data_IF_396714554253
#
_entry.id   IF_396714554253
#
_cell.length_a   1.000
_cell.length_b   1.000
_cell.length_c   1.000
_cell.angle_alpha   90.00
_cell.angle_beta   90.00
_cell.angle_gamma   90.00
#
_symmetry.space_group_name_H-M   'P 1'
#
loop_
_entity.id
_entity.type
_entity.pdbx_description
1 polymer ?
#
# COMPACT_ATOMS: atom_id res chain seq x y z
N UNK A 1 25.78 -10.54 -2.47
CA UNK A 1 24.71 -10.45 -3.13
C UNK A 1 23.38 -9.51 -3.30
N UNK A 2 22.28 -10.00 -3.10
CA UNK A 2 21.66 -9.07 -2.53
C UNK A 2 21.66 -7.73 -2.19
N UNK A 3 22.17 -7.37 -1.46
CA UNK A 3 22.70 -6.01 -1.09
C UNK A 3 22.77 -4.86 -2.42
N UNK A 4 23.71 -5.46 -3.04
CA UNK A 4 24.06 -4.88 -4.30
C UNK A 4 23.43 -4.91 -5.32
N UNK A 5 22.55 -5.86 -5.36
CA UNK A 5 21.39 -6.20 -6.59
C UNK A 5 19.76 -4.98 -6.21
N UNK A 6 19.98 -5.32 -4.42
CA UNK A 6 18.79 -3.75 -4.48
C UNK A 6 19.35 -2.39 -4.10
N UNK A 7 20.45 -2.19 -3.86
CA UNK A 7 21.13 -0.28 -4.01
C UNK A 7 21.34 -0.44 -5.97
N UNK A 8 21.49 -1.68 -6.59
CA UNK A 8 21.13 -1.18 -7.98
C UNK A 8 19.69 -1.10 -8.33
N UNK A 9 19.02 -1.70 -7.62
CA UNK A 9 17.70 -1.00 -8.22
C UNK A 9 16.68 0.06 -7.97
N UNK A 10 17.63 0.11 -6.23
CA UNK A 10 16.97 1.58 -5.69
C UNK A 10 17.71 2.46 -6.47
N UNK A 11 18.95 2.99 -6.87
CA UNK A 11 19.75 3.82 -8.11
C UNK A 11 18.95 3.93 -9.35
N UNK A 12 17.99 2.56 -9.84
CA UNK A 12 17.62 2.75 -11.24
C UNK A 12 16.17 3.75 -10.82
N UNK A 13 15.71 3.38 -9.54
CA UNK A 13 14.38 4.04 -9.50
C UNK A 13 14.32 5.22 -8.49
N UNK A 14 15.13 5.30 -8.61
CA UNK A 14 15.87 6.99 -7.98
C UNK A 14 15.55 7.88 -9.65
N UNK A 15 16.27 7.20 -10.07
CA UNK A 15 16.70 7.74 -11.50
C UNK A 15 15.45 7.96 -12.31
N UNK A 16 14.31 6.52 -12.42
CA UNK A 16 13.58 6.96 -12.99
C UNK A 16 11.95 7.99 -12.61
N UNK A 17 12.11 8.15 -11.40
CA UNK A 17 11.32 9.10 -10.54
C UNK A 17 12.03 10.44 -10.95
N UNK A 18 13.33 10.89 -10.93
CA UNK A 18 13.37 12.41 -11.02
C UNK A 18 13.74 12.65 -12.74
N UNK A 19 13.58 11.31 -13.88
CA UNK A 19 12.96 11.67 -15.03
C UNK A 19 11.52 11.89 -15.10
N UNK A 20 10.68 11.24 -14.03
CA UNK A 20 9.21 11.83 -13.98
C UNK A 20 8.65 11.33 -12.71
N UNK A 21 8.71 12.43 -11.71
CA UNK A 21 8.63 12.12 -10.60
C UNK A 21 7.02 11.62 -10.14
N UNK A 22 5.87 11.64 -11.31
CA UNK A 22 4.77 11.18 -11.11
C UNK A 22 4.34 9.72 -11.94
N UNK A 23 5.20 9.47 -11.87
CA UNK A 23 5.17 7.83 -12.27
C UNK A 23 5.21 6.67 -11.46
N UNK A 24 3.88 6.11 -11.60
CA UNK A 24 3.22 5.27 -10.02
C UNK A 24 4.32 3.93 -9.87
N UNK A 25 4.79 3.12 -10.73
CA UNK A 25 5.30 1.78 -11.08
C UNK A 25 6.53 2.14 -10.04
N UNK A 26 7.17 3.51 -10.65
CA UNK A 26 8.87 3.74 -9.85
C UNK A 26 9.18 4.36 -8.36
N UNK A 27 7.77 4.70 -8.62
CA UNK A 27 7.39 5.64 -7.12
C UNK A 27 7.44 4.92 -6.20
N UNK A 28 6.00 4.03 -6.42
CA UNK A 28 5.85 2.69 -5.46
C UNK A 28 6.90 2.11 -4.96
N UNK A 29 7.35 0.85 -5.96
CA UNK A 29 8.89 0.19 -5.91
C UNK A 29 9.69 1.38 -5.08
N UNK A 30 9.82 2.33 -5.01
CA UNK A 30 10.84 3.27 -4.27
C UNK A 30 9.98 2.95 -2.73
N UNK A 31 9.13 3.85 -3.19
CA UNK A 31 8.02 3.87 -1.44
C UNK A 31 8.65 2.54 -0.80
N UNK A 32 8.36 1.61 -1.01
CA UNK A 32 8.18 0.28 -0.65
C UNK A 32 9.35 0.16 -0.07
N UNK A 33 10.69 0.06 -0.55
CA UNK A 33 11.98 -0.02 0.29
C UNK A 33 12.81 0.85 0.96
N UNK A 34 12.10 2.42 1.02
CA UNK A 34 12.14 3.37 2.09
C UNK A 34 11.67 2.59 2.90
N UNK A 35 9.90 2.22 2.82
CA UNK A 35 9.19 1.89 3.89
C UNK A 35 9.87 0.68 4.79
N UNK A 36 10.13 0.15 4.11
CA UNK A 36 11.12 -1.63 4.77
C UNK A 36 12.23 -1.57 5.43
N UNK A 37 12.79 -0.09 5.26
CA UNK A 37 14.33 0.66 5.82
C UNK A 37 13.80 1.60 7.56
N UNK A 38 12.37 1.64 7.54
CA UNK A 38 11.85 2.67 8.63
C UNK A 38 11.82 4.36 7.89
N UNK A 39 12.05 4.28 6.76
CA UNK A 39 12.41 6.11 6.02
C UNK A 39 10.72 6.23 5.56
N UNK A 40 9.84 6.34 6.51
CA UNK A 40 8.19 6.44 5.93
C UNK A 40 8.19 7.93 5.97
N UNK A 41 9.11 8.76 6.18
CA UNK A 41 8.34 10.58 5.58
C UNK A 41 8.95 10.73 4.35
N UNK A 42 10.34 10.10 4.21
CA UNK A 42 10.94 10.06 1.95
C UNK A 42 10.00 9.22 1.27
N UNK A 43 9.36 8.26 1.67
CA UNK A 43 8.18 7.06 1.43
C UNK A 43 7.44 7.93 0.88
N UNK A 44 6.70 8.35 2.16
CA UNK A 44 5.24 10.01 1.87
C UNK A 44 5.76 10.72 0.84
N UNK A 45 6.71 11.38 0.95
CA UNK A 45 7.21 13.10 0.33
C UNK A 45 7.27 12.30 -1.24
N UNK A 46 7.70 10.92 -1.20
CA UNK A 46 7.63 10.32 -2.92
C UNK A 46 6.85 10.34 -3.34
N UNK A 47 5.62 9.95 -2.93
CA UNK A 47 4.27 9.46 -3.16
C UNK A 47 3.26 10.50 -3.75
N UNK A 48 3.70 12.00 -3.05
CA UNK A 48 2.69 13.01 -2.97
C UNK A 48 2.62 13.30 -4.10
N UNK A 49 3.47 13.83 -5.54
CA UNK A 49 3.26 14.09 -6.92
C UNK A 49 2.65 12.62 -8.13
N UNK A 50 2.40 11.56 -7.05
CA UNK A 50 1.93 10.76 -7.96
C UNK A 50 0.12 10.76 -7.73
N UNK A 51 -0.35 10.66 -8.59
CA UNK A 51 -1.99 10.75 -8.93
C UNK A 51 -2.45 9.54 -10.00
N UNK A 52 -3.88 9.43 -9.32
CA UNK A 52 -4.78 8.52 -10.16
C UNK A 52 -4.14 6.90 -10.10
N UNK A 53 -2.96 6.70 -9.09
CA UNK A 53 -2.53 5.34 -8.68
C UNK A 53 -3.41 4.73 -7.50
N UNK A 54 -4.30 3.50 -7.91
CA UNK A 54 -4.43 2.97 -6.17
C UNK A 54 -3.39 2.72 -5.20
N UNK A 55 -2.44 2.23 -5.92
CA UNK A 55 -1.53 1.80 -5.71
C UNK A 55 -0.68 2.63 -4.56
N UNK A 56 -0.36 3.83 -5.38
CA UNK A 56 0.22 4.54 -4.83
C UNK A 56 -0.50 5.24 -3.57
N UNK A 57 -1.87 5.78 -3.83
CA UNK A 57 -2.51 6.09 -2.56
C UNK A 57 -2.74 5.23 -1.71
N UNK A 58 -2.91 3.85 -1.65
CA UNK A 58 -3.24 2.77 -0.85
C UNK A 58 -1.95 2.41 0.19
N UNK A 59 -0.49 2.84 -0.45
CA UNK A 59 0.58 2.71 -0.49
C UNK A 59 1.01 3.57 1.00
N UNK A 60 0.18 5.08 0.23
CA UNK A 60 0.67 6.05 0.88
C UNK A 60 -0.48 6.53 2.28
N UNK A 61 -1.57 5.84 2.03
CA UNK A 61 -2.56 5.58 3.33
C UNK A 61 -1.76 4.40 4.18
N UNK A 62 -1.03 3.21 3.72
CA UNK A 62 -0.83 2.67 4.69
C UNK A 62 0.56 3.22 5.96
N UNK A 63 1.12 3.57 5.17
CA UNK A 63 1.96 4.61 5.63
C UNK A 63 1.67 5.68 6.58
N UNK A 64 0.59 6.01 6.53
CA UNK A 64 -0.25 7.00 7.41
C UNK A 64 -0.66 6.31 8.82
N UNK A 65 -1.16 5.55 8.58
CA UNK A 65 -1.61 4.06 9.35
C UNK A 65 -0.89 3.28 10.58
N UNK A 66 0.71 3.41 9.68
CA UNK A 66 1.72 2.53 10.60
C UNK A 66 1.94 3.40 11.43
N UNK A 67 1.70 2.16 13.00
CA UNK A 67 1.86 3.18 14.06
C UNK A 67 0.55 2.92 15.20
N UNK A 68 -0.21 2.72 14.50
CA UNK A 68 -1.74 2.23 14.72
C UNK A 68 -1.48 0.77 15.25
N UNK A 69 -2.06 0.12 16.36
CA UNK A 69 -1.80 -0.70 16.82
C UNK A 69 -2.37 -2.04 16.41
N UNK A 70 -3.88 -1.52 16.19
CA UNK A 70 -5.04 -2.18 15.64
C UNK A 70 -4.70 -2.84 14.44
N UNK A 71 -4.12 -2.39 13.55
CA UNK A 71 -3.84 -1.92 11.88
C UNK A 71 -2.82 -3.30 11.83
N UNK A 72 -1.52 -3.59 12.90
CA UNK A 72 -0.61 -4.57 12.76
C UNK A 72 -0.47 -5.62 12.09
N UNK A 73 -1.51 -6.04 12.81
CA UNK A 73 -1.97 -7.56 12.44
C UNK A 73 -1.68 -8.03 10.78
N UNK A 74 -2.89 -6.49 10.37
CA UNK A 74 -3.08 -6.60 8.74
C UNK A 74 -2.47 -6.11 8.40
N UNK A 75 -1.09 -5.33 8.56
CA UNK A 75 -0.06 -4.75 7.60
C UNK A 75 0.89 -6.03 7.51
N UNK A 76 1.42 -6.91 8.99
CA UNK A 76 2.35 -7.99 8.98
C UNK A 76 1.62 -8.97 7.59
N UNK A 77 0.37 -9.41 8.05
CA UNK A 77 -0.05 -10.27 6.89
C UNK A 77 0.19 -9.54 5.18
N UNK A 78 0.26 -8.68 4.99
CA UNK A 78 0.60 -7.57 3.71
C UNK A 78 1.88 -8.25 3.28
N UNK A 79 2.95 -7.71 4.18
CA UNK A 79 4.48 -8.00 4.32
C UNK A 79 4.72 -9.33 4.12
N UNK A 80 3.97 -10.34 4.60
CA UNK A 80 4.17 -11.52 4.24
C UNK A 80 3.10 -12.62 2.80
N UNK A 81 2.86 -11.27 2.17
CA UNK A 81 1.96 -11.90 1.20
C UNK A 81 0.64 -12.55 1.14
N UNK A 82 0.37 -12.54 2.22
CA UNK A 82 -1.02 -13.05 3.00
C UNK A 82 -2.33 -11.69 2.57
N UNK A 83 -2.63 -11.94 1.44
CA UNK A 83 -3.35 -10.58 1.12
C UNK A 83 -4.89 -11.21 1.75
N UNK A 84 -5.05 -12.49 1.99
CA UNK A 84 -6.89 -12.69 2.18
C UNK A 84 -6.86 -12.35 3.47
N UNK A 85 -5.83 -12.71 4.38
CA UNK A 85 -5.47 -12.38 5.37
C UNK A 85 -6.19 -10.81 5.58
N UNK A 86 -4.76 -10.27 5.37
CA UNK A 86 -4.71 -8.85 5.62
C UNK A 86 -6.39 -8.00 4.76
N UNK A 87 -6.88 -8.66 3.92
CA UNK A 87 -8.21 -8.22 3.49
C UNK A 87 -9.31 -8.35 4.70
N UNK A 88 -8.85 -9.30 5.11
CA UNK A 88 -10.13 -9.74 6.38
C UNK A 88 -9.88 -8.61 7.53
N UNK A 89 -8.89 -8.55 7.90
CA UNK A 89 -8.62 -7.95 9.29
C UNK A 89 -8.68 -6.00 9.18
N UNK A 90 -8.19 -5.63 7.68
CA UNK A 90 -8.42 -4.34 7.29
C UNK A 90 -9.91 -4.28 7.42
N UNK A 91 -10.87 -5.14 6.73
CA UNK A 91 -12.42 -5.12 6.32
C UNK A 91 -12.57 -4.50 7.78
N UNK A 92 -12.86 -6.19 8.80
CA UNK A 92 -12.79 -5.93 10.16
C UNK A 92 -12.68 -4.47 10.47
N UNK A 93 -11.46 -3.83 10.82
CA UNK A 93 -11.19 -2.69 11.17
C UNK A 93 -11.88 -1.77 10.58
N UNK A 94 -12.38 -1.57 9.06
CA UNK A 94 -12.68 -0.20 8.62
C UNK A 94 -14.47 -0.18 9.26
N UNK A 95 -15.20 -1.37 9.51
CA UNK A 95 -16.34 -1.34 10.52
C UNK A 95 -16.44 -0.85 12.03
N UNK A 96 -15.02 -1.27 12.68
CA UNK A 96 -14.64 -0.67 14.42
C UNK A 96 -14.54 0.72 14.25
N UNK A 97 -13.45 1.43 13.06
CA UNK A 97 -13.00 2.59 13.46
C UNK A 97 -13.76 4.18 12.71
N UNK A 98 -13.68 5.25 13.26
CA UNK A 98 -14.45 5.97 13.07
C UNK A 98 -13.63 7.44 12.09
N UNK A 99 -12.18 7.33 12.43
CA UNK A 99 -10.98 8.19 12.36
C UNK A 99 -10.25 7.92 11.05
N UNK A 100 -10.01 6.78 11.02
CA UNK A 100 -8.95 6.55 9.72
C UNK A 100 -9.55 5.46 8.69
N UNK A 101 -11.02 5.52 8.71
CA UNK A 101 -11.71 4.77 7.58
C UNK A 101 -11.37 4.73 6.12
N UNK A 102 -11.14 6.44 5.98
CA UNK A 102 -10.77 6.90 4.62
C UNK A 102 -9.29 6.06 4.72
N UNK A 103 -8.40 5.83 5.00
CA UNK A 103 -7.13 5.73 4.63
C UNK A 103 -7.56 4.35 4.97
N UNK A 104 -7.86 3.35 5.81
CA UNK A 104 -8.07 2.02 5.53
C UNK A 104 -8.76 1.25 4.24
N UNK A 105 -9.83 2.24 4.16
CA UNK A 105 -10.00 2.15 2.35
C UNK A 105 -9.40 2.08 1.29
N UNK A 106 -8.45 3.09 1.56
CA UNK A 106 -7.18 3.51 0.26
C UNK A 106 -6.68 2.25 0.47
N UNK A 107 -5.83 1.48 1.75
CA UNK A 107 -5.39 0.79 1.76
C UNK A 107 -5.71 -0.56 1.09
N UNK A 108 -7.08 -1.24 1.37
CA UNK A 108 -8.04 -2.29 0.82
C UNK A 108 -7.65 -2.21 -0.90
N UNK A 109 -8.50 -0.66 -0.95
CA UNK A 109 -8.23 -0.59 -2.42
C UNK A 109 -7.00 -0.95 -3.69
N UNK A 110 -5.80 -0.07 -2.76
CA UNK A 110 -4.50 -0.35 -3.21
C UNK A 110 -4.41 -1.89 -3.37
N UNK A 111 -4.53 -2.65 -2.60
CA UNK A 111 -4.29 -4.45 -2.28
C UNK A 111 -4.89 -4.94 -3.53
N UNK A 112 -6.35 -4.58 -3.65
CA UNK A 112 -6.97 -4.91 -4.49
C UNK A 112 -6.53 -4.84 -6.10
N UNK A 113 -6.18 -3.22 -6.37
CA UNK A 113 -5.62 -3.27 -7.49
C UNK A 113 -4.46 -4.22 -7.79
N UNK A 114 -3.33 -4.35 -6.75
CA UNK A 114 -2.95 -5.59 -7.23
C UNK A 114 -2.75 -7.02 -7.18
N UNK A 115 -3.74 -7.34 -6.76
CA UNK A 115 -4.51 -8.47 -7.04
C UNK A 115 -5.12 -8.61 -8.68
N UNK A 116 -5.43 -7.57 -9.18
CA UNK A 116 -5.99 -7.90 -10.78
C UNK A 116 -7.76 -7.74 -10.57
N UNK A 117 -8.21 -7.30 -11.44
CA UNK A 117 -9.81 -8.02 -11.98
C UNK A 117 -10.32 -9.29 -11.85
N UNK A 118 -9.40 -10.01 -12.30
CA UNK A 118 -9.53 -11.69 -12.25
C UNK A 118 -9.35 -12.38 -10.91
N UNK A 119 -9.10 -12.32 -9.95
CA UNK A 119 -9.07 -12.24 -8.91
C UNK A 119 -10.37 -12.71 -7.70
N UNK A 120 -10.58 -14.13 -8.16
CA UNK A 120 -12.19 -14.59 -7.22
C UNK A 120 -12.05 -13.41 -5.85
N UNK A 121 -10.93 -13.23 -5.17
CA UNK A 121 -10.17 -13.12 -3.59
C UNK A 121 -10.81 -11.44 -4.10
N UNK A 122 -10.24 -10.98 -5.08
CA UNK A 122 -10.41 -9.23 -5.02
C UNK A 122 -11.99 -9.07 -5.23
N UNK A 123 -12.83 -9.81 -6.02
CA UNK A 123 -14.20 -9.62 -6.16
C UNK A 123 -15.01 -9.89 -5.24
N UNK A 124 -14.74 -10.73 -4.37
CA UNK A 124 -15.15 -10.83 -2.92
C UNK A 124 -14.99 -10.06 -2.09
N UNK A 125 -13.69 -9.59 -2.29
CA UNK A 125 -13.32 -8.11 -1.30
C UNK A 125 -13.85 -6.88 -1.29
N UNK A 126 -14.09 -7.00 -2.74
CA UNK A 126 -14.89 -5.55 -3.28
C UNK A 126 -15.90 -5.75 -2.69
N UNK A 127 -16.83 -6.49 -3.29
CA UNK A 127 -18.50 -6.82 -2.69
C UNK A 127 -18.59 -6.30 -0.88
N UNK A 128 -17.64 -6.80 -0.10
CA UNK A 128 -17.43 -6.66 1.56
C UNK A 128 -17.25 -5.02 1.77
N UNK A 129 -16.27 -4.72 0.94
CA UNK A 129 -15.77 -3.08 1.03
C UNK A 129 -17.38 -2.25 1.00
N UNK A 130 -17.63 -2.23 0.07
CA UNK A 130 -19.06 -1.76 -1.00
C UNK A 130 -19.85 -1.53 0.77
N UNK A 131 -20.20 -3.10 1.17
CA UNK A 131 -21.03 -3.28 2.11
C UNK A 131 -20.84 -2.28 3.33
N UNK A 132 -19.38 -2.57 3.38
CA UNK A 132 -18.98 -1.85 5.02
C UNK A 132 -18.95 0.06 4.89
N UNK A 133 -19.27 0.45 3.54
CA UNK A 133 -19.00 1.97 3.23
C UNK A 133 -20.05 2.74 3.46
N UNK A 134 -21.47 1.79 3.70
CA UNK A 134 -23.16 2.24 3.39
C UNK A 134 -23.44 1.70 4.82
#
# INVERSE_FOLDING_TARGET
ADALVEQGDEAALRRAVELEPGRPDASVALAQLLRSRGERDEALELLEPVHGSFQADGLASRLRLEGAGELAAAFAALDQGDVERALDELLGALESTNGDREDIRRVIVGALDTLGSDSQLARDSRRRLATALY
#
